data_IF_746467965262
#
_entry.id   IF_746467965262
#
_cell.length_a   1.000
_cell.length_b   1.000
_cell.length_c   1.000
_cell.angle_alpha   90.00
_cell.angle_beta   90.00
_cell.angle_gamma   90.00
#
_symmetry.space_group_name_H-M   'P 1'
#
loop_
_entity.id
_entity.type
_entity.pdbx_description
1 polymer ?
#
# COMPACT_ATOMS: atom_id res chain seq x y z
N UNK A 1 19.35 4.28 7.59
CA UNK A 1 19.35 3.43 6.50
C UNK A 1 19.21 4.54 5.24
N UNK A 2 19.36 5.46 4.71
CA UNK A 2 18.51 6.24 3.89
C UNK A 2 17.42 5.27 3.16
N UNK A 3 18.44 4.43 2.25
CA UNK A 3 17.55 3.65 1.34
C UNK A 3 16.45 2.97 2.16
N UNK A 4 16.58 2.07 3.22
CA UNK A 4 15.33 1.66 4.08
C UNK A 4 14.21 2.81 4.63
N UNK A 5 15.14 3.96 4.82
CA UNK A 5 14.13 4.70 5.52
C UNK A 5 12.95 4.98 4.18
N UNK A 6 13.53 5.44 2.88
CA UNK A 6 12.54 5.87 1.34
C UNK A 6 11.85 4.29 1.75
N UNK A 7 12.27 3.38 1.11
CA UNK A 7 11.30 2.00 1.34
C UNK A 7 10.67 1.97 2.04
N UNK A 8 10.56 2.34 3.70
CA UNK A 8 9.72 2.01 4.53
C UNK A 8 8.20 3.05 4.38
N UNK A 9 8.81 4.38 3.71
CA UNK A 9 7.72 5.14 3.62
C UNK A 9 6.99 5.07 2.46
N UNK A 10 7.50 4.46 1.54
CA UNK A 10 6.79 3.95 0.69
C UNK A 10 5.88 2.91 0.63
N UNK A 11 5.96 2.17 1.36
CA UNK A 11 5.35 0.55 2.02
C UNK A 11 4.27 1.42 3.16
N UNK A 12 4.80 2.08 3.89
CA UNK A 12 3.82 2.47 5.01
C UNK A 12 2.79 3.42 4.02
N UNK A 13 3.27 4.50 3.39
CA UNK A 13 1.88 4.40 2.83
C UNK A 13 1.22 3.84 1.60
N UNK A 14 1.74 3.23 0.89
CA UNK A 14 0.94 1.95 0.48
C UNK A 14 0.28 1.28 0.62
N UNK A 15 0.34 0.56 1.80
CA UNK A 15 -0.41 0.58 3.31
C UNK A 15 -1.54 1.00 3.46
N UNK A 16 -1.65 1.98 3.91
CA UNK A 16 -2.71 2.94 3.93
C UNK A 16 -3.57 3.29 2.71
N UNK A 17 -2.99 3.71 2.02
CA UNK A 17 -3.77 3.68 0.57
C UNK A 17 -4.93 2.24 0.30
N UNK A 18 -4.06 1.39 0.35
CA UNK A 18 -5.28 -0.34 0.18
C UNK A 18 -5.59 -0.17 1.22
N UNK A 19 -5.11 0.11 2.26
CA UNK A 19 -6.47 -0.35 3.46
C UNK A 19 -7.85 0.93 3.48
N UNK A 20 -7.84 2.07 2.51
CA UNK A 20 -8.85 2.87 2.27
C UNK A 20 -9.53 2.47 1.06
N UNK A 21 -8.43 1.98 0.00
CA UNK A 21 -9.49 0.85 -0.91
C UNK A 21 -10.04 -0.36 -0.59
N UNK A 22 -9.53 -1.10 0.52
CA UNK A 22 -10.33 -2.18 0.89
C UNK A 22 -11.51 -2.17 1.99
N UNK A 23 -11.43 -0.79 2.49
CA UNK A 23 -12.61 -0.13 3.12
C UNK A 23 -13.96 0.17 1.92
N UNK A 24 -13.34 0.63 0.72
CA UNK A 24 -14.36 1.04 -0.18
C UNK A 24 -14.75 -0.56 -0.57
N UNK A 25 -14.14 -1.05 -1.00
CA UNK A 25 -14.51 -2.62 -1.89
C UNK A 25 -14.85 -4.01 -1.56
N UNK A 26 -14.30 -3.96 -0.49
CA UNK A 26 -13.90 -4.95 0.69
C UNK A 26 -15.58 -5.67 1.08
N UNK A 27 -16.32 -6.61 0.87
CA UNK A 27 -17.42 -7.30 1.37
C UNK A 27 -16.86 -7.53 2.85
N UNK A 28 -18.04 -7.28 3.53
CA UNK A 28 -18.04 -6.74 5.05
C UNK A 28 -17.71 -8.44 5.80
N UNK A 29 -17.97 -9.90 5.09
CA UNK A 29 -17.47 -10.94 5.59
C UNK A 29 -16.12 -11.41 5.07
N UNK A 30 -15.25 -10.32 4.18
CA UNK A 30 -13.54 -10.43 4.79
C UNK A 30 -13.10 -9.92 5.21
N UNK A 31 -13.28 -8.02 5.29
CA UNK A 31 -12.74 -7.62 6.53
C UNK A 31 -13.35 -7.62 7.70
N UNK A 32 -14.61 -8.36 7.98
CA UNK A 32 -14.41 -8.16 9.25
C UNK A 32 -15.04 -6.95 10.34
N UNK A 33 -14.93 -6.06 9.52
CA UNK A 33 -15.74 -4.54 9.35
C UNK A 33 -17.29 -3.98 8.30
N UNK A 34 -17.59 -3.06 8.84
CA UNK A 34 -18.65 -2.71 8.19
C UNK A 34 -18.00 -1.91 6.91
N UNK A 35 -18.58 -1.88 5.81
CA UNK A 35 -17.93 -1.65 4.43
C UNK A 35 -18.41 -0.20 4.13
N UNK A 36 -17.60 1.00 3.66
CA UNK A 36 -17.80 2.66 4.10
C UNK A 36 -18.00 3.20 4.88
N UNK A 37 -17.25 2.57 6.42
CA UNK A 37 -17.00 3.32 7.53
C UNK A 37 -16.67 4.32 7.52
N UNK A 38 -15.34 4.45 6.86
CA UNK A 38 -14.72 5.83 6.98
C UNK A 38 -15.85 7.30 6.30
N UNK A 39 -16.30 6.34 4.85
CA UNK A 39 -17.49 7.83 4.01
C UNK A 39 -18.42 7.85 4.88
N UNK A 40 -19.39 7.20 5.68
CA UNK A 40 -20.00 7.75 7.07
C UNK A 40 -19.60 8.18 8.20
N UNK A 41 -18.52 8.25 8.43
CA UNK A 41 -17.20 9.28 9.64
C UNK A 41 -16.88 10.27 8.79
N UNK A 42 -17.12 10.45 7.63
CA UNK A 42 -16.59 11.59 6.70
C UNK A 42 -15.12 12.12 6.96
N UNK A 43 -14.41 10.95 6.63
CA UNK A 43 -13.01 11.20 6.92
C UNK A 43 -12.36 11.42 5.09
N UNK A 44 -11.27 11.73 4.70
CA UNK A 44 -10.34 12.10 3.92
C UNK A 44 -9.88 10.93 3.46
N UNK A 45 -10.15 10.30 2.77
CA UNK A 45 -9.17 8.99 1.93
C UNK A 45 -8.98 9.35 0.97
N UNK A 46 -7.93 8.23 0.50
CA UNK A 46 -7.72 8.44 -1.18
C UNK A 46 -8.06 8.26 -2.29
N UNK A 47 -9.22 7.03 -2.02
CA UNK A 47 -10.45 6.73 -2.93
C UNK A 47 -11.33 8.22 -3.03
N UNK A 48 -11.56 8.55 -1.86
CA UNK A 48 -12.82 9.82 -1.70
C UNK A 48 -12.18 10.95 -2.03
N UNK A 49 -10.63 11.08 -2.29
CA UNK A 49 -10.36 12.30 -2.70
C UNK A 49 -9.91 12.37 -4.49
N UNK A 50 -9.28 10.78 -4.93
CA UNK A 50 -8.36 10.71 -5.95
C UNK A 50 -9.94 9.63 -6.96
N UNK A 51 -10.42 8.71 -6.65
CA UNK A 51 -11.04 8.15 -6.96
C UNK A 51 -10.46 6.36 -6.99
N UNK A 52 -11.15 5.68 -7.16
CA UNK A 52 -10.53 4.56 -6.52
C UNK A 52 -9.67 3.80 -7.22
N UNK A 53 -9.67 3.86 -8.96
CA UNK A 53 -8.59 3.44 -9.78
C UNK A 53 -7.27 4.61 -9.80
N UNK A 54 -7.51 6.03 -9.17
CA UNK A 54 -6.41 6.53 -8.66
C UNK A 54 -5.76 6.18 -7.94
N UNK A 55 -6.67 5.81 -6.83
CA UNK A 55 -6.08 5.27 -5.28
C UNK A 55 -4.96 3.88 -5.72
N UNK A 56 -5.69 3.08 -6.35
CA UNK A 56 -4.60 1.83 -6.95
C UNK A 56 -4.08 2.13 -7.85
N UNK A 57 -3.74 3.51 -8.46
CA UNK A 57 -2.28 3.80 -9.69
C UNK A 57 -1.35 4.30 -8.45
N UNK A 58 -1.97 5.12 -7.35
CA UNK A 58 -1.10 5.78 -6.04
C UNK A 58 -0.39 4.01 -5.47
N UNK A 59 -1.44 3.88 -5.26
CA UNK A 59 -0.69 2.13 -4.23
C UNK A 59 0.91 2.03 -5.17
N UNK A 60 0.29 1.23 -6.35
CA UNK A 60 1.29 1.19 -7.17
C UNK A 60 2.15 1.41 -7.68
N UNK A 61 2.47 2.83 -7.74
CA UNK A 61 3.42 3.89 -7.94
C UNK A 61 4.10 3.66 -6.88
N UNK A 62 4.05 3.76 -5.53
CA UNK A 62 4.46 3.26 -3.87
C UNK A 62 5.50 2.05 -3.88
N UNK A 63 4.85 1.08 -4.47
CA UNK A 63 5.25 -0.38 -4.45
C UNK A 63 6.62 -0.45 -5.68
N UNK A 64 6.28 0.76 -6.61
CA UNK A 64 7.33 0.63 -7.97
C UNK A 64 8.94 1.63 -6.98
N UNK A 65 8.42 2.55 -5.99
CA UNK A 65 9.33 3.15 -5.06
C UNK A 65 10.27 2.47 -4.33
N UNK A 66 9.09 1.66 -4.13
CA UNK A 66 9.70 0.79 -2.98
C UNK A 66 10.84 -0.30 -3.28
N UNK A 67 10.25 -0.87 -4.37
CA UNK A 67 11.41 -1.98 -5.09
C UNK A 67 12.32 -1.37 -5.75
N UNK A 68 12.47 0.13 -6.57
CA UNK A 68 13.70 0.60 -6.34
C UNK A 68 14.48 0.84 -5.66
N UNK A 69 13.87 1.38 -4.18
CA UNK A 69 14.62 1.43 -3.22
C UNK A 69 15.90 0.06 -2.73
N UNK A 70 15.27 -1.18 -2.87
CA UNK A 70 15.38 -2.47 -2.69
C UNK A 70 16.67 -3.20 -4.11
N UNK A 71 16.31 -2.19 -5.00
CA UNK A 71 17.17 -2.43 -6.21
C UNK A 71 18.67 -2.20 -5.64
N UNK A 72 19.02 -0.95 -5.28
CA UNK A 72 20.23 0.20 -4.65
C UNK A 72 20.40 -0.77 -3.63
N UNK A 73 19.72 -1.60 -2.71
CA UNK A 73 20.55 -2.72 -1.51
C UNK A 73 20.98 -3.77 -2.43
N UNK A 74 19.98 -4.34 -3.14
CA UNK A 74 21.01 -5.81 -3.92
C UNK A 74 21.73 -5.36 -4.82
N UNK A 75 22.05 -4.18 -5.46
CA UNK A 75 23.20 -3.60 -5.86
C UNK A 75 24.51 -3.90 -4.68
N UNK A 76 24.49 -3.74 -3.68
CA UNK A 76 25.03 -3.45 -2.19
C UNK A 76 25.64 -5.39 -2.18
N UNK A 77 24.87 -6.54 -2.67
CA UNK A 77 24.74 -7.82 -2.90
C UNK A 77 24.15 -8.36 -1.08
N UNK A 78 23.04 -7.70 -0.83
CA UNK A 78 22.08 -7.70 0.66
C UNK A 78 20.81 -8.55 -0.17
N UNK A 79 20.45 -9.29 0.62
CA UNK A 79 19.19 -10.09 0.17
C UNK A 79 17.82 -9.57 0.71
N UNK A 80 17.35 -8.85 -0.56
CA UNK A 80 16.04 -7.93 -0.36
C UNK A 80 14.86 -8.96 -0.76
N UNK A 81 14.68 -9.91 -0.57
CA UNK A 81 13.49 -10.95 -1.68
C UNK A 81 12.52 -11.11 -0.42
N UNK A 82 12.51 -11.12 0.48
CA UNK A 82 11.94 -10.74 1.88
C UNK A 82 11.28 -9.26 1.93
N UNK A 83 11.53 -8.42 1.55
CA UNK A 83 11.33 -6.81 1.68
C UNK A 83 10.44 -6.74 0.53
N UNK A 84 11.14 -7.14 -0.62
CA UNK A 84 10.22 -7.32 -2.24
C UNK A 84 9.04 -8.12 -2.20
N UNK A 85 9.01 -9.34 -1.47
CA UNK A 85 7.72 -10.11 -1.44
C UNK A 85 6.89 -9.01 -0.53
N UNK A 86 7.18 -8.59 0.87
CA UNK A 86 5.87 -7.91 1.52
C UNK A 86 5.98 -6.75 0.62
N UNK A 87 6.14 -5.90 -0.09
CA UNK A 87 5.69 -4.93 -0.93
C UNK A 87 4.61 -5.42 -1.72
N UNK A 88 5.24 -6.15 -2.36
CA UNK A 88 3.87 -6.65 -3.73
C UNK A 88 2.85 -7.54 -2.44
N UNK A 89 3.09 -8.42 -1.38
CA UNK A 89 1.54 -8.56 -0.80
C UNK A 89 0.86 -7.43 -0.32
N UNK A 90 1.35 -6.35 -0.03
CA UNK A 90 0.56 -4.83 0.46
C UNK A 90 -0.16 -3.98 -0.40
N UNK A 91 0.01 -4.65 -1.77
CA UNK A 91 -1.14 -3.92 -2.42
C UNK A 91 -2.22 -5.50 -3.19
N UNK A 92 -1.68 -6.82 -2.82
CA UNK A 92 -2.21 -7.67 -3.27
C UNK A 92 -3.19 -8.23 -2.16
N UNK A 93 -2.95 -8.05 -0.73
CA UNK A 93 -4.03 -8.48 0.44
C UNK A 93 -5.29 -7.55 0.04
N UNK A 94 -5.97 -8.81 0.09
CA UNK A 94 -7.61 -8.64 0.84
C UNK A 94 -8.12 -8.41 2.22
N UNK A 95 -7.65 -8.27 3.14
CA UNK A 95 -7.90 -7.96 4.21
C UNK A 95 -6.64 -7.56 5.07
#
# INVERSE_FOLDING_TARGET
MPILDRYAESIGLAFQVQDDILDVVGDTATLGKRQGADQQLGKSTYPALLGLEQARNKAWDLIEDARQSLHQLAAQSLDTSALEALANYIIQRDK
#
